data_IF_208006317442
#
_entry.id   IF_208006317442
#
_cell.length_a   1.000
_cell.length_b   1.000
_cell.length_c   1.000
_cell.angle_alpha   90.00
_cell.angle_beta   90.00
_cell.angle_gamma   90.00
#
_symmetry.space_group_name_H-M   'P 1'
#
loop_
_entity.id
_entity.type
_entity.pdbx_description
1 polymer ?
#
# COMPACT_ATOMS: atom_id res chain seq x y z
N UNK A 1 18.27 24.39 -7.20
CA UNK A 1 18.13 22.79 -7.51
C UNK A 1 17.68 22.21 -5.91
N UNK A 2 17.27 22.82 -5.45
CA UNK A 2 16.88 22.31 -4.04
C UNK A 2 15.11 22.00 -3.83
N UNK A 3 14.51 22.27 -4.84
CA UNK A 3 12.93 21.88 -4.77
C UNK A 3 11.98 20.14 -5.22
N UNK A 4 13.01 20.07 -6.59
CA UNK A 4 13.31 18.49 -6.47
C UNK A 4 13.65 17.07 -6.11
N UNK A 5 14.21 17.36 -4.90
CA UNK A 5 14.91 16.35 -3.54
C UNK A 5 13.80 16.67 -2.71
N UNK A 6 12.92 17.34 -2.19
CA UNK A 6 11.56 17.47 -1.32
C UNK A 6 10.98 16.66 -1.53
N UNK A 7 10.83 17.17 -3.37
CA UNK A 7 9.61 16.29 -3.63
C UNK A 7 9.30 14.79 -4.02
N UNK A 8 10.56 14.04 -3.93
CA UNK A 8 10.69 12.83 -3.74
C UNK A 8 10.67 12.29 -2.59
N UNK A 9 11.44 13.05 -1.63
CA UNK A 9 11.07 12.66 -0.39
C UNK A 9 9.88 12.54 0.06
N UNK A 10 8.76 13.56 -0.10
CA UNK A 10 7.38 13.47 0.32
C UNK A 10 7.01 12.23 -0.36
N UNK A 11 6.85 11.94 -1.21
CA UNK A 11 6.00 10.82 -2.40
C UNK A 11 6.88 9.34 -1.67
N UNK A 12 8.16 9.35 -1.12
CA UNK A 12 8.53 8.22 -0.39
C UNK A 12 7.89 8.07 0.79
N UNK A 13 7.77 8.41 1.52
CA UNK A 13 7.50 8.82 3.03
C UNK A 13 5.85 8.05 2.77
N UNK A 14 4.78 9.07 1.83
CA UNK A 14 3.49 8.56 1.61
C UNK A 14 2.99 6.87 1.42
N UNK A 15 4.03 6.80 0.38
CA UNK A 15 3.94 5.22 0.08
C UNK A 15 4.40 3.98 1.28
N UNK A 16 4.95 4.93 2.18
CA UNK A 16 5.89 4.20 2.96
C UNK A 16 4.91 3.95 4.14
N UNK A 17 3.90 4.53 4.13
CA UNK A 17 2.54 4.46 5.85
C UNK A 17 1.64 3.54 5.32
N UNK A 18 1.70 2.82 3.51
CA UNK A 18 0.67 2.50 3.34
C UNK A 18 0.90 1.13 3.55
N UNK A 19 2.18 0.39 3.68
CA UNK A 19 2.69 -0.96 4.33
C UNK A 19 2.57 -1.02 5.81
N UNK A 20 2.94 -0.04 6.58
CA UNK A 20 2.68 0.20 8.04
C UNK A 20 1.61 -0.62 8.44
N UNK A 21 0.30 -0.47 7.90
CA UNK A 21 -0.87 -0.55 8.39
C UNK A 21 -1.48 -1.80 8.26
N UNK A 22 -1.33 -2.98 7.29
CA UNK A 22 -1.20 -4.36 7.19
C UNK A 22 -1.65 -5.09 8.90
N UNK A 23 -0.25 -4.90 9.95
CA UNK A 23 -0.87 -4.97 11.48
C UNK A 23 -1.28 -4.24 12.54
N UNK A 24 -1.58 -2.95 11.77
CA UNK A 24 -2.32 -1.74 12.30
C UNK A 24 -3.81 -1.78 12.54
N UNK A 25 -4.11 -2.71 11.76
CA UNK A 25 -5.78 -2.72 11.40
C UNK A 25 -7.04 -3.64 12.24
N UNK A 26 -5.97 -3.99 13.19
CA UNK A 26 -6.47 -4.49 14.01
C UNK A 26 -7.17 -4.13 15.41
N UNK A 27 -6.53 -2.84 15.42
CA UNK A 27 -6.63 -1.89 16.32
C UNK A 27 -8.27 -1.03 16.24
N UNK A 28 -8.58 -0.91 15.38
CA UNK A 28 -10.06 -0.14 14.88
C UNK A 28 -11.14 -0.77 14.94
N UNK A 29 -11.24 -2.23 15.38
CA UNK A 29 -12.44 -3.51 15.16
C UNK A 29 -13.38 -3.46 13.82
N UNK A 30 -12.71 -2.37 12.67
CA UNK A 30 -12.76 -3.17 11.34
C UNK A 30 -11.86 -3.79 10.65
N UNK A 31 -13.21 -5.19 9.76
CA UNK A 31 -12.61 -6.20 9.28
C UNK A 31 -11.60 -5.33 8.20
N UNK A 32 -10.49 -6.33 7.15
CA UNK A 32 -9.83 -6.02 6.27
C UNK A 32 -11.10 -5.77 5.06
N UNK A 33 -11.99 -6.87 5.22
CA UNK A 33 -13.01 -6.37 4.31
C UNK A 33 -13.35 -4.92 3.88
N UNK A 34 -14.39 -4.63 5.55
CA UNK A 34 -14.74 -3.90 5.54
C UNK A 34 -14.52 -2.32 5.31
N UNK A 35 -13.11 -2.67 4.89
CA UNK A 35 -11.84 -1.29 4.65
C UNK A 35 -11.86 -1.13 3.02
N UNK A 36 -11.42 -2.67 2.70
CA UNK A 36 -11.58 -2.67 1.09
C UNK A 36 -13.04 -2.23 0.50
N UNK A 37 -14.11 -2.68 1.58
CA UNK A 37 -15.54 -2.29 0.97
C UNK A 37 -15.57 -0.64 0.63
N UNK A 38 -14.95 0.21 1.80
CA UNK A 38 -15.11 1.59 2.19
C UNK A 38 -14.29 1.95 0.77
N UNK A 39 -13.05 1.61 1.24
CA UNK A 39 -11.84 2.25 -0.33
C UNK A 39 -12.64 1.68 -1.43
N UNK A 40 -13.35 1.08 -1.91
CA UNK A 40 -14.03 0.97 -3.21
C UNK A 40 -14.79 1.74 -3.53
N UNK A 41 -16.01 1.97 -2.41
CA UNK A 41 -17.16 2.97 -2.65
C UNK A 41 -16.65 4.17 -2.38
N UNK A 42 -15.54 4.70 -1.72
CA UNK A 42 -14.98 6.28 -2.19
C UNK A 42 -14.34 6.13 -3.68
N UNK A 43 -13.38 5.57 -3.64
CA UNK A 43 -13.06 5.97 -5.19
C UNK A 43 -13.97 6.01 -6.41
N UNK A 44 -15.08 5.02 -5.78
CA UNK A 44 -16.42 4.95 -6.99
C UNK A 44 -16.88 6.37 -7.33
N UNK A 45 -17.07 7.32 -5.60
CA UNK A 45 -17.48 8.51 -5.82
C UNK A 45 -16.71 9.45 -6.31
N UNK A 46 -15.29 9.25 -5.79
CA UNK A 46 -14.37 10.05 -6.68
C UNK A 46 -14.05 10.29 -8.00
N UNK A 47 -14.09 9.12 -8.83
CA UNK A 47 -14.45 8.75 -10.14
C UNK A 47 -15.60 9.60 -10.75
N UNK A 48 -16.74 9.43 -10.19
CA UNK A 48 -17.99 10.54 -10.48
C UNK A 48 -17.64 11.83 -10.46
N UNK A 49 -16.89 12.58 -9.43
CA UNK A 49 -16.91 13.89 -9.29
C UNK A 49 -15.59 14.08 -9.69
N UNK A 50 -14.62 13.63 -10.54
CA UNK A 50 -13.75 13.69 -11.45
C UNK A 50 -14.07 13.63 -12.40
N UNK A 51 -15.54 13.41 -13.24
CA UNK A 51 -16.45 13.02 -14.41
C UNK A 51 -15.35 12.21 -15.13
N UNK A 52 -15.06 11.16 -14.39
CA UNK A 52 -14.42 10.41 -15.76
C UNK A 52 -15.01 9.59 -16.66
N UNK A 53 -14.59 9.33 -17.72
CA UNK A 53 -15.44 8.80 -19.02
C UNK A 53 -16.29 7.22 -19.14
N UNK A 54 -16.93 6.74 -19.50
CA UNK A 54 -17.29 5.67 -18.96
C UNK A 54 -16.32 4.71 -19.45
N UNK A 55 -15.47 4.78 -20.38
CA UNK A 55 -15.02 3.82 -21.26
C UNK A 55 -13.01 3.74 -20.09
N UNK A 56 -12.91 4.84 -19.39
CA UNK A 56 -11.98 5.24 -18.99
C UNK A 56 -12.32 4.81 -17.28
N UNK A 57 -13.46 4.53 -16.41
CA UNK A 57 -13.72 3.89 -15.52
C UNK A 57 -13.79 2.44 -15.89
N UNK A 58 -14.46 1.43 -16.70
CA UNK A 58 -14.12 0.86 -17.35
C UNK A 58 -12.52 -0.04 -17.36
N UNK A 59 -11.72 1.21 -17.50
CA UNK A 59 -9.95 0.86 -17.32
C UNK A 59 -9.57 0.24 -16.01
N UNK A 60 -10.46 1.43 -15.40
CA UNK A 60 -9.85 1.52 -14.22
C UNK A 60 -10.35 0.70 -13.00
N UNK A 61 -11.39 -0.29 -13.49
CA UNK A 61 -12.18 -1.34 -12.90
C UNK A 61 -11.31 -2.86 -13.04
N UNK A 62 -10.76 -2.28 -14.41
CA UNK A 62 -10.02 -3.70 -14.62
C UNK A 62 -8.39 -3.58 -14.38
N UNK A 63 -7.77 -2.74 -14.09
CA UNK A 63 -6.60 -2.19 -13.06
C UNK A 63 -6.98 -2.65 -12.12
N UNK A 64 -7.90 -2.49 -11.26
CA UNK A 64 -8.49 -3.07 -9.94
C UNK A 64 -8.40 -4.27 -9.56
N UNK A 65 -9.09 -4.99 -10.31
CA UNK A 65 -9.38 -6.51 -10.54
C UNK A 65 -7.94 -7.26 -10.71
N UNK A 66 -7.58 -6.68 -11.84
CA UNK A 66 -5.94 -7.29 -12.36
C UNK A 66 -4.42 -7.44 -11.00
N UNK A 67 -4.56 -5.81 -10.23
CA UNK A 67 -3.54 -5.81 -9.64
C UNK A 67 -4.24 -6.48 -7.90
N UNK A 68 -5.59 -6.41 -7.74
CA UNK A 68 -6.27 -7.19 -6.83
C UNK A 68 -5.90 -8.54 -6.40
N UNK A 69 -5.63 -9.60 -7.46
CA UNK A 69 -5.44 -10.64 -8.02
C UNK A 69 -3.86 -10.80 -7.49
N UNK A 70 -3.13 -10.13 -8.08
CA UNK A 70 -1.69 -10.34 -7.89
C UNK A 70 -1.60 -10.02 -6.34
N UNK A 71 -2.13 -8.84 -5.91
CA UNK A 71 -1.63 -9.06 -4.46
C UNK A 71 -2.37 -9.72 -3.49
N UNK A 72 -3.04 -10.66 -4.03
CA UNK A 72 -3.26 -11.86 -3.01
C UNK A 72 -2.30 -13.07 -2.64
N UNK A 73 -1.69 -12.92 -4.32
CA UNK A 73 -0.29 -13.79 -4.20
C UNK A 73 0.68 -13.69 -3.41
N UNK A 74 0.88 -12.28 -3.74
CA UNK A 74 2.12 -11.46 -3.00
C UNK A 74 1.74 -11.40 -1.58
N UNK A 75 0.70 -11.31 -0.70
CA UNK A 75 0.51 -11.36 0.37
C UNK A 75 0.53 -12.45 0.87
N UNK A 76 0.25 -13.62 0.30
CA UNK A 76 0.78 -15.00 0.70
C UNK A 76 1.65 -15.62 0.70
N UNK A 77 2.61 -14.86 -0.27
CA UNK A 77 3.91 -15.33 -0.27
C UNK A 77 4.70 -14.36 0.82
N UNK A 78 4.62 -13.09 1.07
CA UNK A 78 4.59 -12.42 2.36
C UNK A 78 5.06 -12.95 3.93
N UNK A 79 3.25 -13.71 3.93
CA UNK A 79 2.86 -14.19 5.43
C UNK A 79 4.03 -15.40 5.13
N UNK A 80 3.92 -16.74 4.19
CA UNK A 80 5.11 -17.29 3.94
C UNK A 80 6.34 -17.46 4.60
N UNK A 81 6.64 -16.25 3.76
CA UNK A 81 7.82 -15.40 4.05
C UNK A 81 8.72 -14.83 5.77
N UNK A 82 7.41 -14.65 6.38
CA UNK A 82 7.19 -14.52 7.73
C UNK A 82 6.92 -15.63 8.72
N UNK A 83 6.31 -16.15 8.37
CA UNK A 83 6.49 -17.56 9.20
C UNK A 83 7.95 -18.38 8.99
N UNK A 84 8.35 -18.10 7.97
CA UNK A 84 9.98 -19.10 7.65
C UNK A 84 10.66 -17.91 8.43
N UNK A 85 10.92 -16.89 8.88
CA UNK A 85 11.56 -16.09 9.45
C UNK A 85 11.56 -16.44 11.16
N UNK A 86 9.93 -16.37 11.32
CA UNK A 86 9.67 -16.62 13.11
C UNK A 86 10.05 -18.54 13.43
N UNK A 87 9.99 -18.95 12.43
CA UNK A 87 10.87 -20.68 12.61
C UNK A 87 12.02 -20.47 12.56
N UNK A 88 12.97 -19.90 11.95
CA UNK A 88 14.27 -19.73 11.87
C UNK A 88 14.64 -18.97 13.26
N UNK A 89 14.29 -18.18 13.73
CA UNK A 89 14.35 -17.36 14.96
C UNK A 89 13.70 -17.95 16.29
N UNK A 90 12.84 -19.22 16.20
CA UNK A 90 12.86 -19.59 17.07
C UNK A 90 13.33 -20.96 17.37
N UNK A 91 14.09 -21.79 16.05
CA UNK A 91 15.35 -23.03 16.45
C UNK A 91 15.64 -22.73 17.55
N UNK A 92 16.27 -23.81 18.20
CA UNK A 92 16.79 -24.28 19.73
C UNK A 92 18.18 -23.93 19.09
N UNK A 93 18.85 -23.85 17.91
CA UNK A 93 20.16 -23.54 17.14
C UNK A 93 20.21 -22.55 16.20
N UNK A 94 20.06 -21.25 16.47
CA UNK A 94 19.49 -20.44 15.34
C UNK A 94 21.28 -20.78 14.12
N UNK A 95 20.70 -20.80 12.84
CA UNK A 95 21.55 -20.72 12.37
C UNK A 95 21.61 -19.44 11.46
N UNK A 96 22.76 -18.50 11.54
CA UNK A 96 22.83 -17.58 11.43
C UNK A 96 22.29 -17.46 9.74
N UNK A 97 23.21 -18.30 8.87
CA UNK A 97 22.85 -18.05 7.43
C UNK A 97 21.41 -17.97 6.70
N UNK A 98 20.62 -19.18 7.63
CA UNK A 98 19.09 -19.40 7.55
C UNK A 98 18.33 -18.14 7.61
N UNK A 99 18.14 -17.85 9.05
CA UNK A 99 17.92 -16.22 9.22
C UNK A 99 18.01 -15.31 8.84
N UNK A 100 19.25 -14.93 7.84
CA UNK A 100 19.59 -14.19 7.15
C UNK A 100 18.89 -14.40 5.95
N UNK A 101 18.59 -15.47 5.32
CA UNK A 101 17.66 -15.90 4.13
C UNK A 101 16.35 -15.81 4.29
N UNK A 102 15.98 -15.71 5.56
CA UNK A 102 15.05 -15.51 5.82
C UNK A 102 14.27 -13.64 5.85
N UNK A 103 15.43 -13.40 6.50
CA UNK A 103 15.54 -11.95 6.54
C UNK A 103 15.11 -11.13 4.99
N UNK A 104 16.41 -11.36 4.13
CA UNK A 104 15.96 -11.76 2.51
C UNK A 104 14.21 -11.51 2.41
N UNK A 105 14.61 -13.03 2.06
CA UNK A 105 12.90 -13.29 1.49
C UNK A 105 11.53 -12.47 1.65
N UNK A 106 11.94 -11.97 3.36
CA UNK A 106 10.92 -11.26 3.61
C UNK A 106 10.69 -9.54 3.36
N UNK A 107 11.86 -8.86 3.52
CA UNK A 107 12.52 -8.17 2.79
C UNK A 107 11.78 -7.72 1.25
N UNK A 108 12.16 -9.09 0.55
CA UNK A 108 12.05 -8.80 -0.99
C UNK A 108 10.12 -9.41 -0.94
N UNK A 109 9.49 -10.25 -0.53
CA UNK A 109 8.56 -9.78 -0.37
C UNK A 109 7.57 -8.71 -0.29
N UNK A 110 8.04 -7.84 0.88
CA UNK A 110 7.84 -6.61 1.14
C UNK A 110 7.74 -5.48 -0.19
N UNK A 111 8.84 -5.59 -0.34
CA UNK A 111 9.45 -4.79 -1.57
C UNK A 111 8.25 -5.16 -2.82
N UNK A 112 8.09 -6.51 -3.22
CA UNK A 112 6.99 -6.93 -4.15
C UNK A 112 5.81 -6.24 -4.35
N UNK A 113 5.17 -5.90 -3.20
CA UNK A 113 3.73 -5.82 -2.49
C UNK A 113 4.18 -4.03 -2.50
N UNK A 114 5.05 -3.03 -2.54
CA UNK A 114 5.09 -2.41 -3.11
C UNK A 114 5.21 -1.57 -4.05
N UNK A 115 6.00 -2.54 -5.07
CA UNK A 115 5.93 -2.10 -6.20
C UNK A 115 4.78 -2.15 -7.06
N UNK A 116 4.09 -3.38 -6.66
CA UNK A 116 2.76 -3.65 -7.09
C UNK A 116 1.57 -2.48 -6.52
N UNK A 117 1.84 -2.32 -5.62
CA UNK A 117 1.06 -0.64 -5.11
C UNK A 117 1.42 0.40 -6.33
N UNK A 118 2.84 0.58 -6.25
CA UNK A 118 3.19 1.27 -7.32
C UNK A 118 2.36 1.29 -8.75
N UNK A 119 2.39 0.24 -9.29
CA UNK A 119 2.49 -0.09 -10.32
C UNK A 119 0.87 0.21 -10.94
N UNK A 120 -0.24 -0.11 -9.66
CA UNK A 120 -1.63 0.05 -10.07
C UNK A 120 -1.87 1.69 -10.04
N UNK A 121 -1.35 2.45 -9.20
CA UNK A 121 -1.47 3.62 -9.21
C UNK A 121 -1.03 4.38 -10.32
N UNK A 122 0.11 3.92 -10.89
CA UNK A 122 0.63 4.36 -12.22
C UNK A 122 -0.10 4.16 -12.97
N UNK A 123 -1.23 3.09 -13.38
CA UNK A 123 -1.89 2.68 -14.44
C UNK A 123 -3.54 3.14 -14.23
N UNK A 124 -3.37 3.24 -12.99
CA UNK A 124 -5.39 4.49 -12.71
C UNK A 124 -4.75 5.59 -13.68
N UNK A 125 -3.37 6.25 -12.94
CA UNK A 125 -3.16 7.71 -13.07
C UNK A 125 -3.17 7.82 -14.94
N UNK A 126 -2.22 7.27 -15.41
CA UNK A 126 -2.37 7.04 -16.99
C UNK A 126 -3.91 7.10 -17.38
N UNK A 127 -4.66 6.82 -16.85
CA UNK A 127 -6.45 6.83 -17.77
C UNK A 127 -6.39 8.07 -17.32
N UNK A 128 -6.07 8.87 -16.52
CA UNK A 128 -6.07 10.47 -15.84
C UNK A 128 -5.66 11.43 -17.28
N UNK A 129 -6.75 12.87 -17.05
CA UNK A 129 -6.12 13.92 -17.46
C UNK A 129 -4.59 14.30 -15.63
N UNK A 130 -3.82 15.52 -16.34
CA UNK A 130 -3.20 16.03 -15.18
C UNK A 130 -3.84 16.53 -13.82
N UNK A 131 -4.86 16.74 -14.54
CA UNK A 131 -5.85 17.88 -13.58
C UNK A 131 -6.76 17.16 -12.51
N UNK A 132 -7.28 16.19 -13.33
CA UNK A 132 -7.64 14.47 -12.49
C UNK A 132 -7.12 13.99 -11.83
N UNK A 133 -5.46 13.42 -12.38
CA UNK A 133 -4.65 13.01 -11.56
C UNK A 133 -4.25 13.62 -10.11
N UNK A 134 -3.85 15.11 -10.19
CA UNK A 134 -4.05 15.24 -9.02
C UNK A 134 -4.99 15.99 -8.15
N UNK A 135 -6.02 15.86 -8.61
CA UNK A 135 -7.27 15.70 -7.49
C UNK A 135 -7.80 14.41 -6.92
N UNK A 136 -7.79 13.45 -7.92
CA UNK A 136 -7.69 11.66 -7.04
C UNK A 136 -6.32 11.41 -6.46
N UNK A 137 -5.39 12.12 -6.38
CA UNK A 137 -4.28 12.06 -5.53
C UNK A 137 -4.16 12.95 -4.01
N UNK A 138 -5.11 13.40 -4.07
CA UNK A 138 -5.37 14.68 -3.39
C UNK A 138 -6.08 14.19 -1.96
N UNK A 139 -7.41 13.38 -3.34
CA UNK A 139 -8.73 12.64 -1.75
C UNK A 139 -8.03 11.21 -1.71
N UNK A 140 -7.80 10.81 -2.09
CA UNK A 140 -7.18 9.33 -1.86
C UNK A 140 -6.01 9.71 0.01
N UNK A 141 -5.76 10.66 -0.11
CA UNK A 141 -4.39 11.35 0.66
C UNK A 141 -5.36 11.25 1.97
N UNK A 142 -6.83 12.12 1.33
CA UNK A 142 -7.60 12.87 2.71
C UNK A 142 -8.17 11.14 3.11
N UNK A 143 -8.81 10.45 2.20
CA UNK A 143 -9.03 8.66 2.61
C UNK A 143 -8.50 8.25 3.48
N UNK A 144 -6.83 8.13 3.24
CA UNK A 144 -5.81 7.91 4.16
C UNK A 144 -5.63 8.27 5.34
N UNK A 145 -5.45 9.31 5.29
CA UNK A 145 -5.23 10.27 6.73
C UNK A 145 -6.97 9.91 7.55
N UNK A 146 -8.20 9.53 7.07
CA UNK A 146 -9.42 9.67 8.10
C UNK A 146 -9.05 8.09 8.40
N UNK A 147 -8.73 7.13 7.65
CA UNK A 147 -9.05 5.99 8.12
C UNK A 147 -7.59 5.17 8.91
N UNK A 148 -6.57 6.07 8.56
CA UNK A 148 -5.50 5.38 9.45
C UNK A 148 -5.48 6.18 10.72
N UNK A 149 -5.39 5.09 11.65
CA UNK A 149 -5.16 5.60 13.28
C UNK A 149 -4.02 5.98 13.11
N UNK A 150 -3.55 7.40 13.72
CA UNK A 150 -2.55 8.55 13.38
C UNK A 150 -1.52 7.50 14.58
N UNK A 151 -0.41 6.92 13.96
CA UNK A 151 0.30 6.39 14.17
C UNK A 151 1.23 7.75 15.32
N UNK A 152 0.53 7.64 16.57
CA UNK A 152 1.26 8.93 17.32
C UNK A 152 3.22 8.32 17.63
N UNK A 153 4.23 8.26 16.88
CA UNK A 153 5.26 8.31 16.23
C UNK A 153 5.40 9.28 17.90
N UNK A 154 6.17 8.98 19.15
CA UNK A 154 6.63 10.07 20.25
C UNK A 154 7.52 10.15 19.78
N UNK A 155 7.61 11.56 19.54
CA UNK A 155 8.80 12.62 19.33
C UNK A 155 9.48 12.86 20.00
N UNK A 156 10.36 11.84 20.57
CA UNK A 156 11.22 12.06 22.00
C UNK A 156 12.24 13.47 21.72
N UNK A 157 11.73 14.56 21.91
CA UNK A 157 12.40 15.81 22.03
C UNK A 157 13.42 15.56 23.06
N UNK A 158 14.87 15.46 22.91
CA UNK A 158 15.56 15.56 23.78
C UNK A 158 16.56 16.89 23.62
#
# INVERSE_FOLDING_TARGET
>A
MKGKLIFKLGLLTTILSFLLVIPALGQTGQTNEELGKQLKDYKANILKDLKIAPDKEKALVAVEEKFSLQRGEIVDNSKKAWDTLQAALAAPKSDDAKVKEAVTAYIDAQAKLFTSFKQQLDEELAQMSPLQQGKYLVAMEKWRQQCMPKVCIPVTTK
#
